data_IF_230740758381
#
_entry.id   IF_230740758381
#
_cell.length_a   1.000
_cell.length_b   1.000
_cell.length_c   1.000
_cell.angle_alpha   90.00
_cell.angle_beta   90.00
_cell.angle_gamma   90.00
#
_symmetry.space_group_name_H-M   'P 1'
#
loop_
_entity.id
_entity.type
_entity.pdbx_description
1 polymer ?
#
# COMPACT_ATOMS: atom_id res chain seq x y z
N UNK A 1 0.81 -2.93 -2.47
CA UNK A 1 0.54 -3.96 -3.35
C UNK A 1 1.39 -5.32 -3.36
N UNK A 2 0.26 -6.34 -4.02
CA UNK A 2 0.91 -7.87 -4.15
C UNK A 2 0.48 -8.12 -5.58
N UNK A 3 1.21 -9.03 -6.05
CA UNK A 3 1.05 -9.49 -7.20
C UNK A 3 1.07 -11.04 -7.34
N UNK A 4 0.25 -11.74 -8.11
CA UNK A 4 0.52 -13.33 -7.88
C UNK A 4 -0.12 -14.07 -9.30
N UNK A 5 0.71 -14.54 -10.36
CA UNK A 5 -0.12 -14.96 -11.45
C UNK A 5 -0.86 -13.71 -11.84
N UNK A 6 -2.16 -13.94 -12.86
CA UNK A 6 -2.82 -13.02 -12.89
C UNK A 6 -3.73 -11.95 -12.13
N UNK A 7 -3.59 -12.16 -10.87
CA UNK A 7 -4.02 -11.52 -9.80
C UNK A 7 -2.89 -10.33 -9.15
N UNK A 8 -3.41 -9.11 -9.34
CA UNK A 8 -2.86 -7.81 -8.65
C UNK A 8 -3.81 -7.32 -7.44
N UNK A 9 -3.42 -7.22 -6.56
CA UNK A 9 -3.85 -6.46 -5.00
C UNK A 9 -3.58 -5.24 -4.41
N UNK A 10 -4.13 -4.15 -4.67
CA UNK A 10 -3.53 -3.53 -4.29
C UNK A 10 -4.66 -3.00 -2.79
N UNK A 11 -3.39 -2.88 -1.67
CA UNK A 11 -4.32 -2.79 -0.23
C UNK A 11 -3.62 -1.22 0.30
N UNK A 12 -4.99 -0.11 0.83
CA UNK A 12 -4.48 0.79 0.98
C UNK A 12 -4.95 0.99 2.50
N UNK A 13 -3.87 0.97 3.36
CA UNK A 13 -4.25 1.62 4.88
C UNK A 13 -4.49 2.83 5.47
N UNK A 14 -5.85 3.33 5.74
CA UNK A 14 -6.06 4.64 6.03
C UNK A 14 -7.42 4.33 7.18
N UNK A 15 -8.26 5.23 7.49
CA UNK A 15 -9.29 5.41 8.15
C UNK A 15 -10.02 3.69 8.01
N UNK A 16 -10.24 3.76 6.67
CA UNK A 16 -10.86 2.82 5.95
C UNK A 16 -9.73 1.87 4.88
N UNK A 17 -9.99 0.70 5.31
CA UNK A 17 -9.14 0.00 4.24
C UNK A 17 -9.80 -0.30 3.17
N UNK A 18 -9.21 0.03 2.33
CA UNK A 18 -9.67 -0.15 0.44
C UNK A 18 -8.63 -0.68 -0.07
N UNK A 19 -9.38 -1.53 -0.95
CA UNK A 19 -9.05 -2.55 -2.00
C UNK A 19 -9.35 -2.80 -3.46
N UNK A 20 -8.51 -2.78 -4.06
CA UNK A 20 -8.81 -3.17 -5.43
C UNK A 20 -7.89 -4.29 -5.82
N UNK A 21 -8.96 -4.82 -6.56
CA UNK A 21 -8.24 -6.19 -7.23
C UNK A 21 -8.32 -6.55 -9.14
N UNK A 22 -7.67 -6.93 -9.74
CA UNK A 22 -7.78 -6.59 -10.92
C UNK A 22 -6.91 -8.08 -11.38
N UNK A 23 -7.37 -8.52 -12.59
CA UNK A 23 -7.55 -9.49 -13.20
C UNK A 23 -6.25 -9.12 -14.52
N UNK A 24 -5.21 -9.21 -14.06
CA UNK A 24 -4.25 -8.58 -15.63
C UNK A 24 -4.03 -9.16 -16.54
N UNK A 25 -4.52 -10.43 -16.82
CA UNK A 25 -4.49 -11.16 -17.75
C UNK A 25 -5.81 -10.52 -18.86
N UNK A 26 -6.94 -10.42 -18.45
CA UNK A 26 -8.53 -9.81 -19.14
C UNK A 26 -8.30 -8.38 -18.67
N UNK A 27 -7.95 -7.72 -18.00
CA UNK A 27 -7.91 -6.63 -17.86
C UNK A 27 -6.23 -5.82 -17.40
N UNK A 28 -5.20 -5.73 -18.35
CA UNK A 28 -4.33 -5.13 -18.34
C UNK A 28 -3.88 -3.69 -18.24
N UNK A 29 -5.07 -3.52 -18.31
CA UNK A 29 -5.01 -1.79 -18.13
C UNK A 29 -5.79 -1.53 -16.72
N UNK A 30 -6.26 -2.29 -15.89
CA UNK A 30 -7.14 -2.47 -14.51
C UNK A 30 -8.23 -1.30 -14.55
N UNK A 31 -8.90 -1.02 -15.38
CA UNK A 31 -10.07 -0.81 -15.81
C UNK A 31 -10.90 -1.35 -14.77
N UNK A 32 -11.26 -2.42 -14.36
CA UNK A 32 -12.32 -3.12 -13.96
C UNK A 32 -11.91 -3.61 -12.14
N UNK A 33 -12.02 -3.11 -11.45
CA UNK A 33 -11.81 -3.21 -10.25
C UNK A 33 -13.18 -4.40 -9.37
N UNK A 34 -12.47 -5.33 -9.57
CA UNK A 34 -13.21 -6.52 -8.69
C UNK A 34 -13.36 -6.68 -7.23
N UNK A 35 -12.84 -5.74 -6.63
CA UNK A 35 -13.02 -5.80 -4.89
C UNK A 35 -14.05 -5.96 -4.43
N UNK A 36 -15.46 -5.18 -4.94
CA UNK A 36 -16.57 -5.20 -4.43
C UNK A 36 -17.16 -6.39 -4.87
N UNK A 37 -16.91 -7.25 -5.84
CA UNK A 37 -17.42 -8.65 -6.36
C UNK A 37 -17.43 -9.48 -5.27
N UNK A 38 -18.10 -10.21 -4.54
CA UNK A 38 -18.42 -11.38 -3.72
C UNK A 38 -17.40 -12.49 -4.03
N UNK A 39 -17.92 -12.73 -5.75
CA UNK A 39 -16.71 -14.48 -6.31
C UNK A 39 -15.13 -14.23 -5.91
N UNK A 40 -14.07 -12.73 -5.76
CA UNK A 40 -12.98 -12.88 -5.01
C UNK A 40 -13.05 -12.67 -4.04
N UNK A 41 -14.04 -12.90 -3.43
CA UNK A 41 -13.32 -12.79 -1.46
C UNK A 41 -12.44 -13.46 -1.07
N UNK A 42 -12.01 -14.72 -1.43
CA UNK A 42 -10.88 -15.80 -1.66
C UNK A 42 -9.82 -15.36 -1.91
N UNK A 43 -9.68 -14.43 -3.63
CA UNK A 43 -8.91 -14.01 -4.06
C UNK A 43 -8.25 -12.83 -2.90
N UNK A 44 -8.72 -12.27 -2.60
CA UNK A 44 -8.48 -11.11 -1.59
C UNK A 44 -7.88 -11.47 -0.47
N UNK A 45 -8.72 -12.51 0.06
CA UNK A 45 -8.10 -12.90 1.28
C UNK A 45 -6.70 -13.86 1.48
N UNK A 46 -6.30 -14.27 0.58
CA UNK A 46 -4.68 -14.91 0.02
C UNK A 46 -3.98 -13.54 -0.25
N UNK A 47 -4.33 -12.92 -0.73
CA UNK A 47 -3.29 -11.79 -1.31
C UNK A 47 -3.34 -10.96 0.29
N UNK A 48 -4.50 -10.41 1.19
CA UNK A 48 -4.20 -10.14 1.47
C UNK A 48 -3.31 -10.35 2.60
N UNK A 49 -3.49 -11.76 2.93
CA UNK A 49 -2.63 -12.49 4.13
C UNK A 49 -1.17 -12.37 3.72
N UNK A 50 -0.98 -12.45 2.13
CA UNK A 50 0.93 -12.20 2.02
C UNK A 50 1.17 -11.10 2.05
N UNK A 51 0.16 -9.94 1.99
CA UNK A 51 0.49 -8.90 2.09
C UNK A 51 0.72 -8.61 3.58
N UNK A 52 0.10 -8.61 4.23
CA UNK A 52 0.13 -8.52 5.75
C UNK A 52 1.68 -9.31 6.58
N UNK A 53 1.48 -10.72 6.37
CA UNK A 53 2.97 -11.38 6.52
C UNK A 53 4.11 -10.73 6.15
N UNK A 54 4.06 -10.02 4.52
CA UNK A 54 5.14 -9.42 4.40
C UNK A 54 5.96 -8.31 5.46
N UNK A 55 4.53 -7.14 4.94
CA UNK A 55 4.82 -5.96 5.33
C UNK A 55 4.62 -5.82 7.24
N UNK A 56 4.08 -6.85 7.81
CA UNK A 56 3.69 -6.66 9.46
C UNK A 56 2.36 -5.75 9.42
N UNK A 57 2.46 -5.53 10.27
CA UNK A 57 1.68 -4.48 10.92
C UNK A 57 1.30 -2.85 10.54
N UNK A 58 0.03 -2.72 9.30
CA UNK A 58 0.47 -1.64 8.90
C UNK A 58 0.32 -0.03 9.65
N UNK A 59 -0.42 -0.10 11.17
CA UNK A 59 -0.14 0.98 11.91
C UNK A 59 0.73 0.99 12.59
N UNK A 60 1.59 0.10 12.59
CA UNK A 60 3.27 -0.20 13.02
C UNK A 60 3.81 0.80 11.94
N UNK A 61 3.58 0.46 10.98
CA UNK A 61 4.63 0.85 9.15
C UNK A 61 4.21 2.54 9.60
N UNK A 62 3.51 2.60 9.60
CA UNK A 62 2.35 3.88 9.71
C UNK A 62 2.68 5.26 10.64
N UNK A 63 3.08 4.72 11.73
CA UNK A 63 3.82 5.29 13.12
C UNK A 63 5.28 5.40 12.91
N UNK A 64 5.65 5.08 12.11
CA UNK A 64 7.57 4.71 11.41
C UNK A 64 7.53 5.70 10.81
N UNK A 65 6.39 5.66 9.57
CA UNK A 65 6.64 6.27 8.31
C UNK A 65 6.64 7.77 8.96
N UNK A 66 5.31 8.20 9.98
CA UNK A 66 5.22 9.56 10.12
C UNK A 66 6.73 10.02 11.22
N UNK A 67 7.13 9.26 12.44
CA UNK A 67 8.06 9.44 12.98
C UNK A 67 9.15 9.87 11.85
N UNK A 68 9.83 9.17 10.87
CA UNK A 68 10.74 9.41 9.84
C UNK A 68 10.22 10.96 9.13
N UNK A 69 9.47 11.18 8.52
CA UNK A 69 8.95 12.67 8.23
C UNK A 69 9.35 13.51 9.14
N UNK A 70 8.51 13.29 11.10
CA UNK A 70 8.96 14.16 11.69
C UNK A 70 9.88 14.61 11.53
N UNK A 71 11.08 13.46 12.16
CA UNK A 71 12.57 13.61 12.06
C UNK A 71 12.65 14.34 11.06
N UNK A 72 13.02 13.98 9.82
CA UNK A 72 13.63 14.69 8.86
C UNK A 72 13.01 16.27 8.38
N UNK A 73 11.95 16.53 8.73
CA UNK A 73 11.77 18.37 9.07
C UNK A 73 12.04 18.31 10.02
N UNK A 74 12.03 18.28 10.99
CA UNK A 74 12.99 18.84 11.76
C UNK A 74 14.64 19.13 11.61
N UNK A 75 15.49 18.26 11.09
CA UNK A 75 16.48 18.20 11.09
C UNK A 75 16.81 19.64 9.56
N UNK A 76 16.07 19.59 8.77
CA UNK A 76 15.89 20.34 8.10
C UNK A 76 15.38 21.78 8.10
N UNK A 77 14.74 22.00 9.22
CA UNK A 77 14.62 23.20 9.80
C UNK A 77 16.13 23.81 10.88
N UNK A 78 16.72 22.88 11.36
CA UNK A 78 17.67 23.02 11.91
C UNK A 78 18.98 23.51 11.76
N UNK A 79 19.05 22.59 10.36
CA UNK A 79 20.60 23.02 9.54
C UNK A 79 20.44 23.80 8.32
N UNK A 80 18.93 24.70 8.06
CA UNK A 80 19.14 25.41 7.44
C UNK A 80 18.96 25.27 6.00
N UNK A 81 18.20 25.96 5.22
CA UNK A 81 19.08 25.55 3.70
C UNK A 81 20.41 26.01 3.33
N UNK A 82 21.26 24.95 3.48
CA UNK A 82 22.92 24.68 3.33
C UNK A 82 22.63 25.75 2.00
N UNK A 83 23.86 26.81 2.44
CA UNK A 83 24.46 27.67 1.44
C UNK A 83 25.57 26.39 0.53
N UNK A 84 24.93 26.20 -0.52
CA UNK A 84 25.28 25.40 -1.78
C UNK A 84 26.36 26.77 -2.53
N UNK A 85 27.16 26.81 -2.35
CA UNK A 85 28.33 28.16 -3.03
C UNK A 85 27.51 29.29 -3.87
#
# INVERSE_FOLDING_TARGET
MVRKGKWKLIYEHGKKVELELYNLKEDPNEFNNLSKNPDYKHIIKDLSSKLLNLWGDPDKLRNKIVYDQNSRSMIRKLSGKGKYF
#
